data_IF_131288253512
#
_entry.id   IF_131288253512
#
_cell.length_a   1.000
_cell.length_b   1.000
_cell.length_c   1.000
_cell.angle_alpha   90.00
_cell.angle_beta   90.00
_cell.angle_gamma   90.00
#
_symmetry.space_group_name_H-M   'P 1'
#
loop_
_entity.id
_entity.type
_entity.pdbx_description
1 polymer ?
#
# COMPACT_ATOMS: atom_id res chain seq x y z
N UNK A 1 11.30 -12.92 2.52
CA UNK A 1 10.98 -12.75 4.20
C UNK A 1 10.42 -13.86 5.01
N UNK A 2 10.05 -14.41 6.11
CA UNK A 2 9.36 -15.12 6.79
C UNK A 2 7.51 -14.94 6.77
N UNK A 3 7.08 -14.73 5.55
CA UNK A 3 5.60 -13.84 5.26
C UNK A 3 5.63 -12.88 5.56
N UNK A 4 4.48 -12.06 4.50
CA UNK A 4 4.42 -10.90 4.03
C UNK A 4 4.23 -9.74 4.94
N UNK A 5 3.54 -9.75 6.22
CA UNK A 5 3.22 -9.27 7.12
C UNK A 5 4.92 -8.40 7.99
N UNK A 6 5.87 -9.71 8.35
CA UNK A 6 6.91 -9.84 8.36
C UNK A 6 7.92 -8.46 7.57
N UNK A 7 7.35 -8.39 6.25
CA UNK A 7 7.93 -7.97 5.13
C UNK A 7 7.35 -6.64 5.33
N UNK A 8 6.28 -6.69 5.66
CA UNK A 8 5.82 -5.11 6.13
C UNK A 8 6.35 -4.47 7.03
N UNK A 9 6.52 -5.33 8.06
CA UNK A 9 7.38 -4.61 9.07
C UNK A 9 8.82 -4.06 9.18
N UNK A 10 9.14 -5.27 8.23
CA UNK A 10 10.49 -4.65 8.05
C UNK A 10 10.83 -3.27 7.18
N UNK A 11 9.58 -3.60 6.40
CA UNK A 11 9.66 -2.09 5.41
C UNK A 11 9.73 -0.54 6.18
N UNK A 12 8.58 -0.89 7.10
CA UNK A 12 7.82 0.28 7.79
C UNK A 12 9.17 0.71 9.38
N UNK A 13 9.92 -0.27 9.51
CA UNK A 13 10.84 0.21 10.79
C UNK A 13 11.86 0.32 9.97
N UNK A 14 12.06 0.04 8.84
CA UNK A 14 13.68 1.00 7.47
C UNK A 14 13.26 2.36 7.27
N UNK A 15 11.74 2.70 7.03
CA UNK A 15 12.07 3.70 5.86
C UNK A 15 11.08 5.01 7.04
N UNK A 16 10.47 4.47 8.45
CA UNK A 16 9.94 5.80 9.22
C UNK A 16 10.96 6.15 10.29
N UNK A 17 10.60 7.41 10.49
CA UNK A 17 11.02 8.39 11.43
C UNK A 17 9.82 8.21 12.92
N UNK A 18 10.32 8.78 13.91
CA UNK A 18 9.44 9.26 15.23
C UNK A 18 8.76 10.83 14.31
N UNK A 19 7.49 10.71 14.54
CA UNK A 19 6.85 11.60 14.03
C UNK A 19 6.15 11.89 12.58
N UNK A 20 6.92 10.76 11.58
CA UNK A 20 6.17 10.05 10.23
C UNK A 20 4.46 9.45 10.19
N UNK A 21 4.03 10.17 9.68
CA UNK A 21 2.75 10.56 8.94
C UNK A 21 2.49 9.07 7.78
N UNK A 22 1.58 7.88 8.13
CA UNK A 22 1.28 6.43 6.83
C UNK A 22 0.01 7.03 6.72
N UNK A 23 -0.36 7.32 5.22
CA UNK A 23 -1.99 7.18 4.74
C UNK A 23 -2.00 5.96 4.17
N UNK A 24 -3.41 5.89 4.71
CA UNK A 24 -4.10 4.34 4.12
C UNK A 24 -5.78 4.55 3.94
N UNK A 25 -5.84 4.21 2.76
CA UNK A 25 -7.14 4.42 2.80
C UNK A 25 -8.24 3.72 3.57
N UNK A 26 -9.05 4.37 4.31
CA UNK A 26 -10.27 3.34 5.09
C UNK A 26 -10.82 2.34 3.80
N UNK A 27 -11.59 1.24 4.67
CA UNK A 27 -11.21 0.75 5.84
C UNK A 27 -10.11 -0.15 6.27
N UNK A 28 -8.74 0.80 7.06
CA UNK A 28 -7.70 0.31 7.08
C UNK A 28 -7.89 -1.89 7.39
N UNK A 29 -7.12 -2.13 7.50
CA UNK A 29 -6.70 -3.77 7.73
C UNK A 29 -6.23 -3.35 9.20
N UNK A 30 -6.34 -4.28 10.30
CA UNK A 30 -5.74 -3.63 11.35
C UNK A 30 -4.52 -4.09 11.69
N UNK A 31 -4.15 -4.50 10.81
CA UNK A 31 -2.48 -5.10 11.38
C UNK A 31 -1.31 -3.95 10.78
N UNK A 32 -1.39 -2.92 10.23
CA UNK A 32 -0.98 -2.01 9.90
C UNK A 32 -0.32 -0.90 11.02
N UNK A 33 -1.36 -0.98 11.81
CA UNK A 33 -1.31 0.29 12.52
C UNK A 33 -0.24 -0.11 13.72
N UNK A 34 -0.50 -1.31 14.33
CA UNK A 34 0.52 -1.55 15.35
C UNK A 34 2.24 -1.56 14.71
N UNK A 35 2.44 -1.79 13.76
CA UNK A 35 3.54 -1.90 13.15
C UNK A 35 4.05 -0.59 13.10
N UNK A 36 2.95 0.25 12.29
CA UNK A 36 3.79 1.95 12.43
C UNK A 36 3.69 2.72 13.62
N UNK A 37 2.68 1.81 14.44
CA UNK A 37 3.26 2.61 16.10
C UNK A 37 4.50 2.19 16.70
N UNK A 38 4.79 0.90 16.36
CA UNK A 38 6.15 0.43 16.58
C UNK A 38 7.43 1.11 16.17
N UNK A 39 7.16 1.30 14.89
CA UNK A 39 8.42 2.65 13.86
C UNK A 39 8.41 3.18 14.58
N UNK A 40 7.89 4.27 15.04
CA UNK A 40 7.18 5.38 15.33
C UNK A 40 6.62 6.49 14.36
N UNK A 41 5.73 6.25 13.91
CA UNK A 41 4.94 6.43 12.79
C UNK A 41 3.51 6.68 13.28
N UNK A 42 2.44 7.48 12.86
CA UNK A 42 1.07 7.10 13.16
C UNK A 42 0.29 6.98 11.70
N UNK A 43 -0.77 6.32 11.90
CA UNK A 43 -1.66 5.62 10.91
C UNK A 43 -2.22 6.92 10.42
N UNK A 44 -2.78 7.05 9.61
CA UNK A 44 -3.96 8.33 9.27
C UNK A 44 -4.70 7.76 8.09
N UNK A 45 -5.95 7.54 7.93
CA UNK A 45 -6.58 7.11 7.18
C UNK A 45 -7.68 8.24 6.70
N UNK A 46 -7.46 7.66 5.14
CA UNK A 46 -8.58 8.16 3.77
C UNK A 46 -9.29 8.03 4.10
N UNK A 47 -10.55 8.97 4.66
CA UNK A 47 -11.85 8.20 4.55
C UNK A 47 -12.50 8.40 3.30
N UNK A 48 -12.56 7.13 2.73
CA UNK A 48 -13.23 6.65 1.25
C UNK A 48 -14.72 6.44 1.09
N UNK A 49 -15.23 6.76 1.70
CA UNK A 49 -17.14 6.56 2.00
C UNK A 49 -17.89 6.97 1.05
N UNK A 50 -17.10 8.37 0.92
CA UNK A 50 -17.80 8.77 -0.33
C UNK A 50 -18.00 8.15 -2.35
N UNK A 51 -16.81 6.92 -1.38
CA UNK A 51 -16.62 6.42 -3.17
C UNK A 51 -17.18 4.99 -2.98
N UNK A 52 -17.71 4.42 -2.27
CA UNK A 52 -18.01 2.94 -1.59
C UNK A 52 -16.46 2.54 -1.37
N UNK A 53 -15.92 2.91 -0.57
CA UNK A 53 -14.38 2.58 -0.43
C UNK A 53 -13.31 2.35 -1.72
N UNK A 54 -13.63 3.07 -2.88
CA UNK A 54 -12.76 3.01 -3.70
C UNK A 54 -12.09 4.66 -3.85
N UNK A 55 -10.81 4.36 -3.68
CA UNK A 55 -9.56 5.58 -3.12
C UNK A 55 -9.65 6.35 -4.85
N UNK A 56 -9.76 7.61 -4.46
CA UNK A 56 -9.69 8.38 -5.78
C UNK A 56 -8.44 9.19 -5.83
N UNK A 57 -7.69 9.75 -6.96
CA UNK A 57 -6.92 10.33 -6.98
C UNK A 57 -6.69 11.76 -6.09
N UNK A 58 -7.79 12.35 -6.34
CA UNK A 58 -8.60 13.62 -5.68
C UNK A 58 -8.23 13.57 -4.35
N UNK A 59 -9.26 12.37 -3.99
CA UNK A 59 -8.99 11.92 -1.91
C UNK A 59 -7.54 11.79 -1.95
N UNK A 60 -6.84 11.35 -2.68
CA UNK A 60 -5.43 10.76 -1.86
C UNK A 60 -4.45 12.11 -2.20
N UNK A 61 -4.64 13.12 -3.19
CA UNK A 61 -3.83 14.25 -3.15
C UNK A 61 -4.23 15.19 -2.24
N UNK A 62 -5.75 15.65 -1.67
CA UNK A 62 -5.81 16.14 -0.95
C UNK A 62 -5.84 15.65 0.81
N UNK A 63 -5.52 14.21 0.52
CA UNK A 63 -4.91 13.37 1.94
C UNK A 63 -3.81 14.08 1.83
N UNK A 64 -3.02 14.05 0.84
CA UNK A 64 -1.39 14.06 1.01
C UNK A 64 -1.05 15.52 1.50
N UNK A 65 -1.98 16.66 0.81
CA UNK A 65 -1.31 18.31 0.90
C UNK A 65 -2.05 18.59 2.55
N UNK A 66 -2.62 18.23 3.20
CA UNK A 66 -3.40 18.40 4.40
C UNK A 66 -2.65 18.37 5.10
N UNK A 67 -1.70 17.53 5.50
CA UNK A 67 -0.45 17.04 6.32
C UNK A 67 0.61 17.49 6.61
N UNK A 68 1.04 18.40 5.22
CA UNK A 68 2.06 19.25 5.62
C UNK A 68 3.30 18.94 5.52
N UNK A 69 3.53 17.47 4.53
CA UNK A 69 5.03 17.57 4.52
C UNK A 69 5.20 16.69 5.43
N UNK A 70 4.70 16.11 6.12
CA UNK A 70 4.84 14.82 7.38
C UNK A 70 4.36 13.24 6.54
N UNK A 71 3.84 13.43 5.53
CA UNK A 71 3.47 11.92 5.07
C UNK A 71 5.05 11.28 4.63
N UNK A 72 4.96 10.64 5.24
CA UNK A 72 6.06 9.16 4.57
C UNK A 72 6.11 8.01 3.56
N UNK A 73 4.61 7.49 4.17
CA UNK A 73 4.29 6.71 3.41
C UNK A 73 3.28 6.99 2.73
N UNK A 74 2.76 5.93 1.67
CA UNK A 74 1.01 5.83 1.44
C UNK A 74 1.13 4.31 1.33
N UNK A 75 0.39 3.85 2.06
CA UNK A 75 -0.05 1.93 1.75
C UNK A 75 -1.34 1.84 1.21
N UNK A 76 -0.87 1.41 -0.36
CA UNK A 76 -2.06 0.72 -1.39
C UNK A 76 -2.49 -0.78 -0.68
N UNK A 77 -3.32 -1.48 -0.32
CA UNK A 77 -3.85 -2.56 -0.30
C UNK A 77 -4.69 -3.37 -1.12
N UNK A 78 -4.41 -3.97 -2.70
CA UNK A 78 -5.46 -3.89 -3.45
C UNK A 78 -4.65 -5.59 -4.13
N UNK A 79 -5.97 -6.64 -4.79
CA UNK A 79 -6.93 -6.44 -3.47
C UNK A 79 -7.04 -6.54 -2.45
N UNK A 80 -8.01 -5.04 -1.78
CA UNK A 80 -8.47 -4.80 -0.53
C UNK A 80 -9.04 -5.59 0.70
N UNK A 81 -8.20 -6.16 1.23
CA UNK A 81 -8.23 -6.20 2.80
C UNK A 81 -9.14 -5.25 3.43
N UNK A 82 -10.32 -4.92 3.85
CA UNK A 82 -11.80 -5.88 4.31
C UNK A 82 -12.84 -6.21 2.88
N UNK A 83 -12.53 -5.09 2.11
CA UNK A 83 -13.52 -4.75 0.98
C UNK A 83 -13.68 -5.50 -0.14
N UNK A 84 -12.57 -6.29 -0.72
CA UNK A 84 -12.21 -6.94 -2.17
C UNK A 84 -12.22 -5.92 -3.37
N UNK A 85 -12.03 -4.36 -2.83
CA UNK A 85 -11.83 -3.60 -3.74
C UNK A 85 -10.37 -3.72 -4.58
N UNK A 86 -10.68 -3.97 -5.92
CA UNK A 86 -9.47 -3.55 -7.12
C UNK A 86 -9.58 -2.36 -7.81
N UNK A 87 -8.13 -2.36 -8.50
CA UNK A 87 -8.41 -0.75 -9.17
C UNK A 87 -7.98 -1.54 -10.90
N UNK A 88 -8.63 -0.87 -11.58
CA UNK A 88 -8.37 -0.70 -13.03
C UNK A 88 -7.29 -0.21 -13.01
N UNK A 89 -6.10 -0.73 -14.74
CA UNK A 89 -5.36 0.18 -15.25
C UNK A 89 -5.12 1.51 -14.82
N UNK A 90 -6.56 2.00 -15.51
CA UNK A 90 -6.50 3.59 -15.55
C UNK A 90 -6.44 3.74 -13.84
N UNK A 91 -7.17 3.92 -13.14
CA UNK A 91 -7.26 4.41 -12.02
C UNK A 91 -5.65 3.64 -10.78
N UNK A 92 -5.42 2.75 -11.23
CA UNK A 92 -3.96 2.36 -10.75
C UNK A 92 -2.37 3.46 -11.31
N UNK A 93 -2.88 3.92 -12.96
CA UNK A 93 -1.84 4.86 -13.73
C UNK A 93 -2.54 6.43 -12.75
N UNK A 94 -3.81 6.69 -12.99
CA UNK A 94 -3.84 7.84 -12.05
C UNK A 94 -3.38 8.13 -11.06
N UNK A 95 -3.49 7.41 -9.66
CA UNK A 95 -3.38 6.80 -8.69
C UNK A 95 -1.82 7.33 -8.33
N UNK A 96 -0.83 6.38 -9.17
CA UNK A 96 0.18 6.86 -9.73
C UNK A 96 0.62 8.20 -9.76
N UNK A 97 -0.04 8.80 -11.03
CA UNK A 97 0.24 10.41 -11.36
C UNK A 97 0.40 11.39 -10.07
N UNK A 98 -0.29 10.88 -9.36
CA UNK A 98 -0.92 11.84 -7.87
C UNK A 98 0.78 11.71 -6.98
N UNK A 99 0.69 10.75 -7.24
CA UNK A 99 1.65 10.10 -5.73
C UNK A 99 3.39 10.67 -6.30
N UNK A 100 3.76 10.42 -7.84
CA UNK A 100 4.64 11.17 -8.05
C UNK A 100 4.78 12.57 -8.17
N UNK A 101 4.23 12.81 -7.80
CA UNK A 101 4.19 14.70 -7.27
C UNK A 101 5.03 14.80 -6.11
N UNK A 102 4.65 14.07 -4.88
CA UNK A 102 4.93 13.98 -3.61
C UNK A 102 6.54 13.03 -3.04
N UNK A 103 7.44 13.82 -2.58
CA UNK A 103 8.62 12.51 -2.08
C UNK A 103 7.78 11.55 -0.77
N UNK A 104 7.46 10.59 -1.62
CA UNK A 104 6.83 9.82 -0.30
C UNK A 104 6.69 8.28 -0.79
N UNK A 105 7.33 7.23 0.07
CA UNK A 105 7.29 6.06 -0.40
C UNK A 105 5.79 5.37 -0.66
N UNK A 106 5.81 4.58 -1.37
CA UNK A 106 4.37 3.84 -2.04
C UNK A 106 4.45 2.55 -1.56
N UNK A 107 3.61 1.74 -0.74
CA UNK A 107 3.75 0.51 -0.55
C UNK A 107 2.76 -0.11 -1.25
N UNK A 108 2.69 -0.96 -2.22
CA UNK A 108 2.10 -1.72 -2.78
C UNK A 108 1.57 -3.08 -1.96
N UNK A 109 0.76 -3.68 -1.08
CA UNK A 109 0.60 -5.03 -0.64
C UNK A 109 -0.57 -5.39 -1.31
N UNK A 110 0.46 -6.37 -2.26
CA UNK A 110 -0.51 -6.89 -3.58
C UNK A 110 -0.40 -9.10 -3.15
N UNK A 111 -0.31 -8.95 -1.56
CA UNK A 111 -0.45 -10.45 -1.64
C UNK A 111 -1.88 -10.76 -2.27
N UNK A 112 -2.90 -10.62 -2.51
CA UNK A 112 -4.02 -10.90 -3.00
C UNK A 112 -3.58 -10.85 -4.01
N UNK A 113 -2.81 -10.36 -4.94
CA UNK A 113 -2.86 -10.38 -6.86
C UNK A 113 -3.35 -11.28 -7.46
N UNK A 114 -3.00 -12.65 -7.35
CA UNK A 114 -4.04 -13.53 -7.76
C UNK A 114 -5.23 -13.76 -7.81
N UNK A 115 -5.69 -13.36 -6.59
CA UNK A 115 -7.29 -13.24 -6.45
C UNK A 115 -8.10 -12.32 -6.82
N UNK A 116 -7.60 -12.07 -8.35
CA UNK A 116 -8.51 -10.72 -8.62
C UNK A 116 -9.83 -11.53 -9.93
N UNK A 117 -10.66 -11.34 -9.25
CA UNK A 117 -12.51 -11.45 -10.31
C UNK A 117 -12.98 -11.17 -11.16
N UNK A 118 -11.84 -9.80 -11.77
CA UNK A 118 -12.49 -8.77 -13.00
C UNK A 118 -11.76 -9.75 -14.27
N UNK A 119 -12.46 -9.27 -15.61
CA UNK A 119 -12.17 -9.60 -16.82
C UNK A 119 -10.24 -8.95 -17.40
N UNK A 120 -9.67 -8.46 -16.51
CA UNK A 120 -8.49 -7.65 -16.63
C UNK A 120 -7.58 -8.33 -15.43
N UNK A 121 -6.31 -8.67 -15.83
CA UNK A 121 -5.56 -9.09 -14.89
C UNK A 121 -5.51 -7.66 -13.90
N UNK A 122 -4.61 -8.26 -12.63
CA UNK A 122 -4.14 -7.21 -11.81
C UNK A 122 -2.91 -6.28 -12.08
N UNK A 123 -3.21 -5.26 -11.48
CA UNK A 123 -1.69 -4.23 -11.95
C UNK A 123 -1.08 -3.72 -11.35
N UNK A 124 -0.19 -3.54 -11.09
CA UNK A 124 0.64 -3.10 -10.06
C UNK A 124 0.95 -1.94 -10.16
N UNK A 125 1.05 -0.98 -9.12
CA UNK A 125 1.14 0.26 -9.28
C UNK A 125 3.14 0.80 -9.64
N UNK A 126 3.73 -0.26 -9.41
CA UNK A 126 4.97 -0.05 -9.73
C UNK A 126 5.56 -0.47 -11.25
N UNK A 127 4.16 -0.54 -12.16
CA UNK A 127 4.39 -0.08 -13.38
C UNK A 127 4.31 1.22 -14.00
N UNK A 128 4.12 1.96 -12.79
CA UNK A 128 3.55 3.38 -13.31
C UNK A 128 4.51 4.64 -12.12
N UNK A 129 5.09 4.03 -11.23
CA UNK A 129 5.89 4.77 -10.47
C UNK A 129 7.05 3.49 -9.71
N UNK A 130 7.90 3.20 -10.16
CA UNK A 130 8.61 2.37 -10.29
C UNK A 130 9.59 2.69 -8.97
N UNK A 131 9.95 4.17 -9.11
CA UNK A 131 11.27 4.92 -8.02
C UNK A 131 11.15 4.63 -6.80
N UNK A 132 9.74 4.83 -6.56
CA UNK A 132 9.08 4.98 -5.27
C UNK A 132 8.27 4.10 -4.63
N UNK A 133 7.75 2.58 -5.56
CA UNK A 133 7.29 1.79 -5.06
C UNK A 133 8.33 0.47 -4.30
N UNK A 134 7.33 0.00 -2.94
CA UNK A 134 7.94 -0.74 -2.48
C UNK A 134 6.74 -1.80 -3.11
N UNK A 135 6.86 -2.69 -3.60
CA UNK A 135 5.93 -4.36 -3.43
C UNK A 135 5.98 -5.07 -2.43
N UNK A 136 4.91 -5.59 -2.17
CA UNK A 136 5.22 -6.42 -1.00
C UNK A 136 4.09 -7.52 -1.62
N UNK A 137 4.26 -9.09 -1.69
CA UNK A 137 3.23 -9.97 -2.17
C UNK A 137 4.27 -11.40 -1.23
N UNK A 138 3.72 -12.24 -1.24
CA UNK A 138 3.78 -14.23 -1.11
C UNK A 138 2.75 -15.16 -1.39
N UNK A 139 3.22 -15.82 -1.35
CA UNK A 139 2.20 -17.29 -1.38
C UNK A 139 1.73 -17.74 -0.71
N UNK A 140 1.17 -17.11 0.30
CA UNK A 140 0.20 -17.32 1.38
C UNK A 140 -1.70 -17.49 0.87
N UNK A 141 -1.62 -16.64 -0.38
CA UNK A 141 -2.91 -16.17 -1.35
C UNK A 141 -3.28 -16.90 -2.05
N UNK A 142 -2.04 -16.77 -3.51
CA UNK A 142 -2.04 -17.10 -4.28
C UNK A 142 -1.67 -19.03 -4.89
N UNK A 143 -0.95 -19.28 -3.32
CA UNK A 143 -1.02 -20.95 -3.56
C UNK A 143 -0.96 -21.91 -2.25
N UNK A 144 -2.03 -21.05 -1.35
CA UNK A 144 -2.46 -21.50 -0.35
C UNK A 144 -1.33 -21.96 1.04
N UNK A 145 -0.50 -21.60 1.01
CA UNK A 145 0.83 -21.65 1.52
C UNK A 145 0.67 -20.96 3.11
N UNK A 146 0.13 -21.08 3.81
CA UNK A 146 -0.60 -19.96 5.22
C UNK A 146 0.33 -19.95 6.11
N UNK A 147 0.93 -21.30 5.99
CA UNK A 147 1.71 -21.81 7.21
C UNK A 147 3.20 -21.26 6.98
N UNK A 148 3.80 -21.34 6.06
CA UNK A 148 4.46 -22.01 4.81
C UNK A 148 5.57 -20.56 5.26
N UNK A 149 5.03 -19.50 6.02
CA UNK A 149 5.88 -18.01 5.83
C UNK A 149 6.93 -17.39 4.79
N UNK A 150 6.57 -17.82 3.52
CA UNK A 150 7.32 -17.19 2.85
C UNK A 150 6.29 -15.60 2.29
N UNK A 151 7.54 -14.32 2.27
CA UNK A 151 6.65 -13.00 1.33
C UNK A 151 8.14 -12.77 0.63
N UNK A 152 7.72 -11.46 0.08
CA UNK A 152 8.36 -11.23 -0.87
C UNK A 152 8.16 -9.58 -1.03
N UNK A 153 9.71 -8.77 -1.19
CA UNK A 153 9.89 -7.58 -0.92
C UNK A 153 10.48 -7.02 -3.05
N UNK A 154 9.91 -6.27 -3.31
CA UNK A 154 10.21 -5.68 -4.38
C UNK A 154 10.41 -4.58 -4.82
N UNK A 155 11.68 -4.08 -4.75
CA UNK A 155 11.80 -2.15 -4.68
C UNK A 155 13.18 -2.17 -6.19
N UNK A 156 13.11 -0.66 -6.04
CA UNK A 156 13.83 -0.05 -7.08
C UNK A 156 15.46 -0.54 -5.91
N UNK A 157 16.61 -0.78 -7.04
CA UNK A 157 17.58 -0.96 -6.38
C UNK A 157 18.12 0.10 -5.43
N UNK A 158 17.98 1.01 -5.88
CA UNK A 158 18.26 2.26 -4.76
C UNK A 158 17.15 2.54 -3.22
N UNK A 159 16.35 1.81 -3.37
CA UNK A 159 15.55 1.80 -2.39
C UNK A 159 15.92 0.61 -1.05
#
# INVERSE_FOLDING_TARGET
TVGVTEAISSVLLSILVAGDEVLIPAPAYPGYEPLITLAGGSLVEIDTRANDFVLTPAMLEQAIVEREGKVKAVILNYPANPTGVTYNRGQIKALAEVLKKHEVFVIGDEVYSELNYTDQPHVSIAEYAPEQTIVLNGISKSHAMTGWRIGLIFAAREL
#
